data_IF_274011345861
#
_entry.id   IF_274011345861
#
_cell.length_a   1.000
_cell.length_b   1.000
_cell.length_c   1.000
_cell.angle_alpha   90.00
_cell.angle_beta   90.00
_cell.angle_gamma   90.00
#
_symmetry.space_group_name_H-M   'P 1'
#
loop_
_entity.id
_entity.type
_entity.pdbx_description
1 polymer ?
#
# COMPACT_ATOMS: atom_id res chain seq x y z
N UNK A 1 -12.30 29.80 -29.85
CA UNK A 1 -11.03 29.16 -30.06
C UNK A 1 -10.33 28.49 -28.84
N UNK A 2 -9.32 28.36 -28.71
CA UNK A 2 -9.02 27.04 -27.21
C UNK A 2 -8.78 28.31 -26.03
N UNK A 3 -8.87 29.54 -26.17
CA UNK A 3 -8.67 30.70 -25.30
C UNK A 3 -10.09 31.42 -25.22
N UNK A 4 -11.07 30.81 -25.91
CA UNK A 4 -12.19 31.62 -25.78
C UNK A 4 -12.81 31.24 -24.33
N UNK A 5 -14.07 32.13 -23.82
CA UNK A 5 -14.66 31.74 -22.38
C UNK A 5 -15.15 30.60 -22.30
N UNK A 6 -15.55 30.06 -23.31
CA UNK A 6 -16.46 28.87 -23.16
C UNK A 6 -15.52 27.45 -22.86
N UNK A 7 -14.40 27.05 -23.29
CA UNK A 7 -13.53 26.53 -23.06
C UNK A 7 -12.45 27.20 -21.37
N UNK A 8 -12.29 28.09 -21.36
CA UNK A 8 -11.40 28.78 -19.88
C UNK A 8 -12.43 29.01 -18.35
N UNK A 9 -13.64 29.57 -18.71
CA UNK A 9 -14.59 29.76 -17.75
C UNK A 9 -15.52 29.01 -17.41
N UNK A 10 -16.61 28.32 -18.38
CA UNK A 10 -17.66 27.56 -18.64
C UNK A 10 -17.33 26.04 -18.21
N UNK A 11 -16.53 25.34 -19.29
CA UNK A 11 -16.12 24.00 -19.44
C UNK A 11 -15.01 23.91 -18.15
N UNK A 12 -14.16 24.69 -17.36
CA UNK A 12 -13.30 24.24 -16.42
C UNK A 12 -13.10 26.01 -15.70
N UNK A 13 -12.44 25.89 -15.17
CA UNK A 13 -12.33 26.92 -13.53
C UNK A 13 -10.51 27.01 -13.45
N UNK A 14 -10.05 27.79 -12.81
CA UNK A 14 -8.90 28.03 -12.24
C UNK A 14 -9.34 27.52 -10.84
N UNK A 15 -8.87 26.87 -9.61
CA UNK A 15 -9.41 26.88 -8.35
C UNK A 15 -8.24 27.35 -8.04
N UNK A 16 -8.89 27.97 -6.59
CA UNK A 16 -7.63 28.04 -5.56
C UNK A 16 -7.64 26.63 -4.63
N UNK A 17 -6.89 26.97 -3.30
CA UNK A 17 -5.97 25.69 -2.77
C UNK A 17 -5.66 24.67 -3.77
N UNK A 18 -5.12 24.88 -4.20
CA UNK A 18 -4.60 23.50 -5.54
C UNK A 18 -3.34 24.16 -5.44
N UNK A 19 -2.40 22.89 -5.73
CA UNK A 19 -0.73 22.97 -6.04
C UNK A 19 -0.36 22.10 -6.61
N UNK A 20 0.71 21.71 -7.31
CA UNK A 20 1.57 21.13 -7.84
C UNK A 20 2.84 20.64 -8.00
N UNK A 21 3.39 19.49 -7.81
CA UNK A 21 4.66 19.27 -7.43
C UNK A 21 4.88 17.59 -7.77
N UNK A 22 6.48 17.36 -8.40
CA UNK A 22 6.80 15.97 -8.72
C UNK A 22 6.26 15.03 -7.99
N UNK A 23 6.39 13.53 -8.40
CA UNK A 23 5.74 12.82 -7.56
C UNK A 23 7.29 11.61 -7.52
N UNK A 24 7.24 11.36 -6.06
CA UNK A 24 8.46 10.27 -6.23
C UNK A 24 7.11 9.40 -5.29
N UNK A 25 8.08 7.28 -5.01
CA UNK A 25 7.79 6.83 -4.60
C UNK A 25 7.91 6.70 -3.21
N UNK A 26 6.50 6.33 -2.58
CA UNK A 26 6.56 6.07 -0.85
C UNK A 26 6.06 4.99 -0.74
N UNK A 27 7.34 3.68 -0.18
CA UNK A 27 6.63 2.16 -0.17
C UNK A 27 6.07 2.04 0.83
N UNK A 28 6.62 2.91 2.25
CA UNK A 28 6.06 3.10 3.59
C UNK A 28 5.02 3.73 4.00
N UNK A 29 4.56 4.37 2.86
CA UNK A 29 2.68 4.92 3.08
C UNK A 29 1.88 3.93 2.95
N UNK A 30 0.83 3.98 3.99
CA UNK A 30 -0.55 3.25 3.72
C UNK A 30 -1.48 3.47 2.27
N UNK A 31 -1.85 2.24 1.63
CA UNK A 31 -2.46 2.29 0.67
C UNK A 31 -3.57 3.69 0.41
N UNK A 32 -4.24 4.42 1.12
CA UNK A 32 -4.77 5.67 1.92
C UNK A 32 -3.97 6.79 1.78
N UNK A 33 -2.73 6.96 2.25
CA UNK A 33 -1.69 7.97 2.77
C UNK A 33 -1.04 8.34 1.19
N UNK A 34 -0.79 9.87 1.50
CA UNK A 34 0.41 9.92 0.60
C UNK A 34 1.11 10.98 1.49
N UNK A 35 2.85 11.06 1.01
CA UNK A 35 3.55 12.18 1.27
C UNK A 35 3.14 14.03 0.66
N UNK A 36 2.78 14.82 1.57
CA UNK A 36 2.64 15.91 1.18
C UNK A 36 4.04 16.67 1.80
N UNK A 37 4.86 17.62 0.91
CA UNK A 37 5.67 18.06 1.24
C UNK A 37 5.32 19.21 2.02
N UNK A 38 6.27 19.76 3.27
CA UNK A 38 5.87 20.68 4.58
C UNK A 38 5.31 21.78 4.45
N UNK A 39 6.00 22.60 2.94
CA UNK A 39 6.22 23.69 2.66
C UNK A 39 4.73 23.89 1.59
N UNK A 40 5.02 23.17 1.16
CA UNK A 40 3.55 23.04 0.09
C UNK A 40 1.96 23.11 0.90
N UNK A 41 2.07 22.05 2.52
CA UNK A 41 0.73 21.74 2.93
C UNK A 41 1.07 23.13 3.69
N UNK A 42 1.71 23.81 4.17
CA UNK A 42 1.31 25.04 4.91
C UNK A 42 0.86 26.06 4.44
N UNK A 43 1.30 25.91 2.79
CA UNK A 43 0.47 27.07 1.71
C UNK A 43 -0.88 27.00 1.44
N UNK A 44 -1.25 25.50 1.00
CA UNK A 44 -2.49 25.09 1.22
C UNK A 44 -3.67 25.08 2.11
N UNK A 45 -3.07 24.84 3.15
CA UNK A 45 -3.77 24.80 4.49
C UNK A 45 -3.69 25.96 5.18
N UNK A 46 -3.00 26.97 5.13
CA UNK A 46 -2.30 28.18 5.85
C UNK A 46 -4.02 29.00 6.20
N UNK A 47 -5.40 29.23 5.28
CA UNK A 47 -6.11 29.65 5.91
C UNK A 47 -7.18 28.63 7.01
N UNK A 48 -6.62 27.53 7.07
CA UNK A 48 -7.18 26.68 8.48
C UNK A 48 -6.46 26.53 9.58
N UNK A 49 -4.97 26.82 9.36
CA UNK A 49 -4.25 27.08 10.61
C UNK A 49 -4.16 28.26 11.14
N UNK A 50 -4.21 29.67 10.13
CA UNK A 50 -4.44 31.05 10.79
C UNK A 50 -5.80 30.56 11.94
N UNK A 51 -7.10 29.66 11.76
CA UNK A 51 -7.74 29.86 12.13
C UNK A 51 -7.52 29.30 13.53
N UNK A 52 -7.15 27.92 13.54
CA UNK A 52 -6.57 27.05 14.98
C UNK A 52 -5.92 27.65 15.63
N UNK A 53 -4.50 28.71 15.30
CA UNK A 53 -3.91 29.76 16.02
C UNK A 53 -4.56 30.78 16.57
N UNK A 54 -5.63 31.22 16.28
CA UNK A 54 -6.37 32.30 16.51
C UNK A 54 -7.08 31.53 17.84
N UNK A 55 -8.01 30.46 17.61
CA UNK A 55 -8.87 29.68 18.26
C UNK A 55 -7.66 29.29 19.67
N UNK A 56 -7.09 28.65 19.54
CA UNK A 56 -5.87 28.37 20.50
C UNK A 56 -5.71 29.53 21.23
N UNK A 57 -5.71 30.66 21.00
CA UNK A 57 -4.79 31.82 21.98
C UNK A 57 -3.72 32.30 21.09
N UNK A 58 -2.70 31.31 20.40
CA UNK A 58 -1.16 31.65 20.08
C UNK A 58 -1.10 32.81 19.31
N UNK A 59 -2.34 33.29 18.72
CA UNK A 59 -2.34 34.36 17.82
C UNK A 59 -3.60 35.38 18.33
N UNK A 60 -3.24 36.38 19.06
CA UNK A 60 -4.56 37.96 19.29
C UNK A 60 -5.05 38.01 18.07
N UNK A 61 -5.17 37.92 16.68
CA UNK A 61 -5.67 38.13 15.88
C UNK A 61 -5.35 37.38 14.56
N UNK A 62 -6.04 37.49 13.33
CA UNK A 62 -5.38 36.90 11.88
C UNK A 62 -3.85 37.50 11.50
N UNK A 63 -3.97 38.69 11.48
CA UNK A 63 -2.97 39.77 11.32
C UNK A 63 -1.52 39.03 11.74
N UNK A 64 -1.75 38.77 13.10
CA UNK A 64 -0.79 38.09 14.10
C UNK A 64 -0.25 36.41 13.65
N UNK A 65 -1.69 36.16 13.56
CA UNK A 65 -1.39 34.54 12.77
C UNK A 65 -0.92 34.39 11.42
N UNK A 66 -1.18 35.42 10.53
CA UNK A 66 -0.21 35.59 9.49
C UNK A 66 1.10 35.55 9.37
N UNK A 67 1.58 36.59 10.23
CA UNK A 67 2.67 36.85 10.66
C UNK A 67 3.57 35.62 11.05
N UNK A 68 2.87 34.96 11.74
CA UNK A 68 3.92 33.64 12.69
C UNK A 68 3.57 32.50 11.42
N UNK A 69 2.61 32.17 10.81
CA UNK A 69 2.87 31.77 9.22
C UNK A 69 4.44 31.80 8.46
N UNK A 70 4.50 33.08 8.01
CA UNK A 70 5.38 33.72 7.42
C UNK A 70 6.39 33.77 7.76
N UNK A 71 6.72 33.83 9.23
CA UNK A 71 7.85 33.77 9.94
C UNK A 71 8.37 31.56 10.17
N UNK A 72 7.43 30.73 9.87
CA UNK A 72 7.51 29.64 9.89
C UNK A 72 7.28 29.12 11.43
N UNK A 73 7.42 29.90 11.84
CA UNK A 73 7.59 29.90 14.04
C UNK A 73 7.24 28.25 13.85
N UNK A 74 7.77 27.53 15.02
CA UNK A 74 7.90 25.95 15.31
C UNK A 74 6.24 25.18 15.73
N UNK A 75 5.85 26.44 16.43
CA UNK A 75 4.28 26.30 16.65
C UNK A 75 3.48 26.16 15.54
N UNK A 76 3.65 26.68 14.24
CA UNK A 76 2.86 26.62 13.40
C UNK A 76 2.98 25.27 12.47
N UNK A 77 3.88 24.58 12.83
CA UNK A 77 4.13 23.08 12.66
C UNK A 77 3.33 22.25 13.09
N UNK A 78 2.96 22.12 14.63
CA UNK A 78 2.55 21.51 15.24
C UNK A 78 0.85 21.51 15.18
N UNK A 79 0.27 22.84 15.20
CA UNK A 79 -0.90 23.42 14.56
C UNK A 79 -1.08 22.98 13.25
N UNK A 80 -0.40 22.74 12.27
CA UNK A 80 -0.22 22.31 10.96
C UNK A 80 -0.90 21.01 11.01
N UNK A 81 0.28 20.08 11.38
CA UNK A 81 -0.23 18.59 11.56
C UNK A 81 -1.36 18.23 12.45
N UNK A 82 -1.75 19.05 13.50
CA UNK A 82 -3.64 18.47 13.77
C UNK A 82 -3.88 19.05 12.78
N UNK A 83 -4.15 20.40 11.87
CA UNK A 83 -5.38 20.36 10.89
C UNK A 83 -5.02 19.52 9.65
N UNK A 84 -4.03 18.54 9.31
CA UNK A 84 -4.22 17.91 8.55
C UNK A 84 -4.77 16.61 8.59
N UNK A 85 -4.26 16.59 10.11
CA UNK A 85 -5.07 14.98 10.57
C UNK A 85 -6.32 15.54 10.26
N UNK A 86 -6.70 13.64 9.80
CA UNK A 86 -8.50 14.01 9.21
C UNK A 86 -9.06 15.47 7.90
N UNK A 87 -8.07 15.50 7.60
CA UNK A 87 -8.58 16.54 6.07
C UNK A 87 -7.75 15.53 5.15
N UNK A 88 -8.25 15.45 4.06
CA UNK A 88 -8.47 14.56 2.83
C UNK A 88 -8.33 15.47 1.92
N UNK A 89 -6.74 14.90 0.68
CA UNK A 89 -6.42 15.95 -0.04
C UNK A 89 -6.71 15.17 -1.24
N UNK A 90 -7.10 15.65 -2.49
CA UNK A 90 -7.21 15.13 -3.75
C UNK A 90 -5.95 15.02 -4.62
N UNK A 91 -5.61 13.85 -4.93
CA UNK A 91 -4.69 13.80 -5.68
C UNK A 91 -5.06 14.08 -7.36
N UNK A 92 -4.28 14.43 -8.84
CA UNK A 92 -4.85 14.04 -9.73
C UNK A 92 -3.58 14.19 -10.45
N UNK A 93 -3.67 13.47 -11.52
CA UNK A 93 -2.58 12.90 -12.72
C UNK A 93 -3.02 13.74 -14.01
N UNK A 94 -2.70 14.31 -15.05
CA UNK A 94 -2.73 14.94 -15.89
C UNK A 94 -2.43 13.98 -17.03
N UNK A 95 -3.12 13.39 -18.26
CA UNK A 95 -4.46 13.22 -17.94
C UNK A 95 -5.49 13.02 -17.34
N UNK A 96 -6.69 13.51 -17.17
CA UNK A 96 -7.36 12.69 -16.64
C UNK A 96 -8.45 11.67 -17.38
N UNK A 97 -8.58 10.41 -17.75
CA UNK A 97 -8.66 9.99 -18.31
C UNK A 97 -10.14 8.86 -17.99
N UNK A 98 -10.56 8.57 -16.68
CA UNK A 98 -10.87 7.69 -16.27
C UNK A 98 -11.06 8.37 -14.46
N UNK A 99 -12.45 8.27 -13.84
CA UNK A 99 -12.60 8.61 -12.47
C UNK A 99 -11.63 8.73 -11.26
N UNK A 100 -10.64 7.36 -11.50
CA UNK A 100 -9.58 7.39 -11.14
C UNK A 100 -7.87 7.84 -11.09
N UNK A 101 -8.35 9.15 -11.99
CA UNK A 101 -7.09 9.82 -12.14
C UNK A 101 -7.18 10.76 -10.94
N UNK A 102 -8.57 11.03 -10.57
CA UNK A 102 -8.44 11.67 -9.20
C UNK A 102 -8.69 10.99 -8.16
N UNK A 103 -8.49 10.53 -6.98
CA UNK A 103 -8.12 10.42 -6.00
C UNK A 103 -8.16 11.03 -4.60
N UNK A 104 -8.67 10.46 -3.20
CA UNK A 104 -8.41 11.07 -1.84
C UNK A 104 -7.57 10.52 -1.38
N UNK A 105 -6.73 10.90 -0.78
CA UNK A 105 -5.35 10.45 0.35
C UNK A 105 -5.37 11.54 1.43
N UNK A 106 -5.43 10.29 2.64
CA UNK A 106 -5.33 11.50 3.96
C UNK A 106 -3.10 12.28 3.85
N UNK A 107 -3.02 13.32 3.84
CA UNK A 107 -2.16 13.49 3.88
C UNK A 107 -0.61 13.28 5.20
N UNK A 108 0.46 12.94 4.63
CA UNK A 108 1.50 13.07 5.80
C UNK A 108 2.49 13.94 5.61
N UNK A 109 2.95 14.87 6.89
CA UNK A 109 3.92 15.73 6.57
C UNK A 109 5.10 14.92 5.80
N UNK A 110 5.88 14.95 4.59
CA UNK A 110 7.27 14.81 4.54
C UNK A 110 8.19 15.92 3.95
N UNK A 111 9.39 15.83 4.28
CA UNK A 111 10.61 16.65 4.01
C UNK A 111 10.94 16.64 2.69
N UNK A 112 11.22 17.98 1.83
CA UNK A 112 11.54 17.92 0.46
C UNK A 112 10.31 18.40 -0.43
N UNK A 113 10.25 18.45 -1.49
CA UNK A 113 9.79 18.99 -2.41
C UNK A 113 8.87 18.36 -3.29
N UNK A 114 9.10 17.05 -3.24
CA UNK A 114 8.29 15.94 -3.81
C UNK A 114 7.31 15.64 -2.88
N UNK A 115 5.93 14.95 -3.81
CA UNK A 115 4.84 14.42 -3.28
C UNK A 115 4.88 12.73 -3.33
N UNK A 116 4.87 12.31 -2.26
CA UNK A 116 5.16 11.05 -2.32
C UNK A 116 3.77 10.27 -2.15
N UNK A 117 3.61 9.07 -3.21
CA UNK A 117 2.83 8.37 -3.44
C UNK A 117 2.96 6.91 -3.26
N UNK A 118 1.88 6.32 -2.71
CA UNK A 118 2.32 5.09 -2.59
C UNK A 118 1.99 4.03 -4.12
N UNK A 119 2.77 3.30 -4.43
CA UNK A 119 3.19 2.65 -5.78
C UNK A 119 1.74 1.86 -6.37
N UNK A 120 1.14 1.46 -5.60
CA UNK A 120 0.33 0.58 -5.92
C UNK A 120 -0.80 1.21 -6.14
N UNK A 121 -1.12 2.53 -6.38
CA UNK A 121 -1.88 4.04 -6.91
C UNK A 121 -1.64 3.85 -8.05
N UNK A 122 -0.34 4.21 -8.49
CA UNK A 122 0.35 4.37 -10.00
C UNK A 122 -0.25 3.74 -11.15
N UNK A 123 -0.76 2.41 -10.92
CA UNK A 123 -1.60 1.91 -12.13
C UNK A 123 -2.92 2.73 -12.36
N UNK A 124 -3.59 3.23 -11.45
CA UNK A 124 -4.67 3.88 -11.78
C UNK A 124 -4.93 5.60 -11.87
N UNK A 125 -3.58 5.98 -12.20
CA UNK A 125 -3.19 7.14 -12.57
C UNK A 125 -2.67 7.70 -13.63
N UNK A 126 -1.75 6.09 -14.33
CA UNK A 126 -1.21 5.83 -15.23
C UNK A 126 0.16 6.68 -14.97
N UNK A 127 0.89 6.55 -13.61
CA UNK A 127 2.12 7.87 -13.61
C UNK A 127 3.23 6.90 -13.26
N UNK A 128 4.56 7.19 -13.06
CA UNK A 128 5.74 6.92 -13.37
C UNK A 128 6.66 7.76 -12.39
N UNK A 129 7.50 7.20 -11.99
CA UNK A 129 8.28 7.93 -11.20
C UNK A 129 9.74 8.70 -11.94
N UNK A 130 9.18 9.03 -13.37
CA UNK A 130 10.52 9.10 -13.91
C UNK A 130 10.29 10.95 -14.45
N UNK A 131 9.48 11.86 -13.50
CA UNK A 131 9.27 13.01 -13.32
C UNK A 131 7.89 13.61 -13.85
N UNK A 132 7.13 12.69 -13.61
CA UNK A 132 5.81 13.39 -13.38
C UNK A 132 5.23 13.69 -12.19
N UNK A 133 4.57 14.64 -12.66
CA UNK A 133 3.85 15.62 -11.77
C UNK A 133 1.92 15.17 -11.27
N UNK A 134 1.96 16.21 -10.22
CA UNK A 134 0.39 15.55 -10.20
C UNK A 134 -0.28 16.68 -9.21
N UNK A 135 -0.84 17.38 -9.40
CA UNK A 135 -1.64 18.39 -8.68
C UNK A 135 -2.38 17.87 -7.17
N UNK A 136 -2.55 18.67 -6.30
CA UNK A 136 -2.90 18.63 -5.16
C UNK A 136 -4.22 19.76 -4.94
N UNK A 137 -5.30 19.35 -4.84
CA UNK A 137 -6.48 20.18 -4.12
C UNK A 137 -7.06 19.99 -2.80
N UNK A 138 -7.45 20.61 -2.16
CA UNK A 138 -7.75 20.50 -0.72
C UNK A 138 -9.41 21.18 -1.00
N UNK A 139 -10.00 20.35 -0.19
CA UNK A 139 -11.37 20.10 -0.16
C UNK A 139 -11.88 21.51 0.39
N UNK A 140 -12.70 22.03 0.95
CA UNK A 140 -12.83 23.20 1.69
C UNK A 140 -13.66 23.02 2.96
N UNK A 141 -15.24 22.00 2.57
CA UNK A 141 -16.64 22.65 3.13
C UNK A 141 -16.48 21.08 3.55
N UNK A 142 -16.91 21.07 4.40
CA UNK A 142 -17.47 19.79 5.44
C UNK A 142 -17.93 18.64 4.36
N UNK A 143 -19.05 18.68 3.86
CA UNK A 143 -19.48 18.23 2.64
C UNK A 143 -18.69 17.83 1.67
N UNK A 144 -17.64 18.54 1.40
CA UNK A 144 -16.71 18.35 -0.09
C UNK A 144 -15.66 16.56 0.76
N UNK A 145 -15.13 17.23 2.37
CA UNK A 145 -14.48 16.54 2.63
C UNK A 145 -14.75 14.51 3.18
N UNK A 146 -16.19 14.99 3.31
CA UNK A 146 -17.06 13.55 3.75
C UNK A 146 -17.21 12.46 1.79
N UNK A 147 -17.20 13.67 1.11
CA UNK A 147 -17.68 13.27 -0.42
C UNK A 147 -16.27 12.58 -0.74
N UNK A 148 -15.13 13.45 -0.36
CA UNK A 148 -13.59 12.83 -0.72
C UNK A 148 -13.40 11.63 0.04
N UNK A 149 -13.88 11.62 1.31
CA UNK A 149 -13.36 10.04 1.84
C UNK A 149 -14.63 8.96 1.70
N UNK A 150 -15.83 8.85 1.44
CA UNK A 150 -16.60 8.18 1.34
C UNK A 150 -16.59 7.80 -0.07
N UNK A 151 -16.28 8.69 -1.53
CA UNK A 151 -16.58 7.95 -2.43
C UNK A 151 -14.89 7.85 -3.73
N UNK A 152 -13.82 8.95 -2.58
CA UNK A 152 -12.97 9.33 -3.32
C UNK A 152 -11.44 8.70 -3.03
N UNK A 153 -11.57 8.17 -1.95
CA UNK A 153 -10.73 7.57 -0.94
C UNK A 153 -10.23 6.39 -1.86
N UNK A 154 -8.61 6.76 -2.24
CA UNK A 154 -7.95 5.46 -2.79
C UNK A 154 -8.21 4.06 -2.35
N UNK A 155 -8.44 3.63 -0.89
CA UNK A 155 -8.69 2.28 -0.25
C UNK A 155 -10.23 1.99 -0.91
N UNK A 156 -11.12 3.22 -1.14
CA UNK A 156 -12.39 2.36 -1.26
C UNK A 156 -12.52 2.22 -2.99
N UNK A 157 -11.82 2.49 -3.76
CA UNK A 157 -11.29 2.31 -5.09
C UNK A 157 -10.38 1.84 -6.03
N UNK A 158 -10.08 0.29 -4.97
CA UNK A 158 -9.38 -0.74 -5.57
C UNK A 158 -9.89 -1.21 -6.87
N UNK A 159 -11.07 -1.62 -7.22
CA UNK A 159 -11.59 -2.03 -7.96
C UNK A 159 -11.77 -1.24 -9.53
N UNK A 160 -11.59 -2.12 -10.73
CA UNK A 160 -12.01 -0.58 -12.06
C UNK A 160 -13.27 -0.76 -12.21
N UNK A 161 -13.84 0.54 -12.26
CA UNK A 161 -14.86 0.66 -13.45
C UNK A 161 -15.81 -0.43 -14.37
N UNK A 162 -14.89 -0.04 -15.08
CA UNK A 162 -15.07 -1.06 -16.26
C UNK A 162 -15.46 -2.68 -16.31
N UNK A 163 -14.70 -3.17 -15.45
CA UNK A 163 -14.55 -4.74 -15.30
C UNK A 163 -14.63 -5.37 -13.79
N UNK A 164 -14.43 -4.84 -13.10
CA UNK A 164 -14.70 -5.08 -11.39
C UNK A 164 -13.14 -5.93 -10.82
N UNK A 165 -12.35 -5.61 -12.32
CA UNK A 165 -11.03 -6.16 -11.86
C UNK A 165 -10.20 -5.20 -10.95
N UNK A 166 -9.41 -6.10 -10.15
CA UNK A 166 -8.39 -4.64 -9.12
C UNK A 166 -7.53 -3.86 -9.91
N UNK A 167 -7.33 -2.69 -9.62
CA UNK A 167 -6.65 -1.55 -10.18
C UNK A 167 -5.19 -1.63 -9.57
N UNK A 168 -5.17 -1.71 -8.32
CA UNK A 168 -4.08 -1.76 -7.36
C UNK A 168 -3.52 -2.56 -7.10
N UNK A 169 -2.26 -3.78 -8.69
CA UNK A 169 -1.71 -4.99 -8.75
C UNK A 169 -0.50 -4.76 -8.46
N UNK A 170 0.56 -5.42 -7.64
CA UNK A 170 1.88 -5.19 -7.48
C UNK A 170 2.25 -5.04 -8.83
N UNK A 171 3.64 -4.71 -9.17
CA UNK A 171 4.46 -3.68 -10.11
C UNK A 171 5.65 -3.82 -9.88
N UNK A 172 6.39 -4.29 -10.76
CA UNK A 172 8.03 -3.75 -10.66
C UNK A 172 8.86 -4.65 -9.55
N UNK A 173 9.35 -4.29 -8.95
CA UNK A 173 10.29 -4.40 -7.86
C UNK A 173 9.29 -5.15 -7.11
N UNK A 174 7.70 -5.40 -6.52
CA UNK A 174 7.40 -6.03 -6.00
C UNK A 174 7.19 -7.26 -6.53
N UNK A 175 7.17 -7.53 -7.61
CA UNK A 175 6.67 -8.78 -8.51
C UNK A 175 8.20 -9.43 -8.43
N UNK A 176 9.37 -9.05 -8.29
CA UNK A 176 10.35 -9.38 -7.96
C UNK A 176 10.48 -10.15 -7.27
N UNK A 177 10.61 -9.20 -5.62
CA UNK A 177 10.56 -9.71 -4.65
C UNK A 177 9.55 -10.80 -3.90
N UNK A 178 8.43 -10.97 -4.72
CA UNK A 178 7.71 -12.38 -4.39
C UNK A 178 7.71 -13.04 -5.43
N UNK A 179 8.25 -12.62 -6.22
CA UNK A 179 8.94 -14.20 -7.08
C UNK A 179 10.33 -14.56 -6.37
N UNK A 180 11.20 -13.98 -6.22
CA UNK A 180 12.45 -14.26 -5.30
C UNK A 180 11.71 -15.02 -3.82
N UNK A 181 10.70 -14.52 -3.07
CA UNK A 181 10.55 -15.24 -1.88
C UNK A 181 9.86 -16.72 -2.22
N UNK A 182 9.17 -17.20 -3.50
CA UNK A 182 9.17 -18.23 -3.71
C UNK A 182 9.15 -19.14 -4.70
N UNK A 183 9.99 -18.48 -5.48
CA UNK A 183 11.10 -19.66 -6.17
C UNK A 183 11.59 -20.64 -5.60
N UNK A 184 11.73 -21.49 -6.46
CA UNK A 184 12.32 -23.26 -6.10
C UNK A 184 13.97 -22.97 -5.70
N UNK A 185 13.91 -24.13 -5.15
CA UNK A 185 15.40 -23.89 -4.46
C UNK A 185 16.53 -23.99 -5.33
N UNK A 186 17.34 -23.19 -5.07
CA UNK A 186 18.91 -23.32 -5.56
C UNK A 186 20.01 -24.39 -5.07
N UNK A 187 20.15 -25.19 -5.66
CA UNK A 187 21.09 -26.29 -4.92
C UNK A 187 22.35 -26.22 -4.25
N UNK A 188 22.44 -24.81 -4.78
CA UNK A 188 24.06 -24.38 -4.46
C UNK A 188 24.02 -23.24 -3.48
N UNK A 189 22.76 -23.33 -3.21
CA UNK A 189 22.27 -22.30 -1.48
C UNK A 189 22.11 -22.92 -0.54
N UNK A 190 22.07 -24.46 -0.30
CA UNK A 190 21.54 -25.25 0.71
C UNK A 190 22.31 -25.10 1.79
N UNK A 191 21.66 -25.05 3.04
CA UNK A 191 22.48 -24.62 3.99
C UNK A 191 22.90 -26.56 4.66
N UNK A 192 24.16 -26.39 4.90
CA UNK A 192 24.80 -27.77 5.73
C UNK A 192 23.83 -28.97 5.67
N UNK A 193 23.50 -29.73 3.93
CA UNK A 193 22.65 -30.67 3.71
C UNK A 193 22.95 -32.06 4.36
N UNK A 194 21.50 -32.98 4.68
CA UNK A 194 22.33 -33.79 5.28
C UNK A 194 21.77 -34.94 4.73
N UNK A 195 22.60 -36.39 4.52
CA UNK A 195 22.03 -37.23 3.33
C UNK A 195 21.80 -38.49 4.06
N UNK A 196 20.97 -39.15 3.62
CA UNK A 196 20.56 -40.67 4.35
C UNK A 196 21.81 -41.94 3.71
N UNK A 197 21.94 -42.77 4.55
CA UNK A 197 22.89 -43.56 3.80
C UNK A 197 23.28 -44.10 2.42
N UNK A 198 21.89 -44.00 1.86
CA UNK A 198 21.58 -44.17 0.68
C UNK A 198 21.81 -43.18 -0.45
N UNK A 199 22.75 -41.95 0.18
CA UNK A 199 22.78 -40.69 -0.53
C UNK A 199 22.16 -39.98 -1.08
N UNK A 200 20.57 -40.21 -0.58
CA UNK A 200 19.36 -39.11 -0.75
C UNK A 200 19.51 -38.01 0.36
N UNK A 201 19.20 -36.91 -0.20
CA UNK A 201 19.29 -35.52 0.83
C UNK A 201 17.91 -35.97 1.24
N UNK A 202 17.71 -35.69 2.35
CA UNK A 202 17.07 -35.42 4.33
C UNK A 202 16.77 -34.29 4.25
N UNK A 203 15.27 -33.95 3.80
CA UNK A 203 14.69 -32.71 4.43
C UNK A 203 15.03 -32.17 5.54
N UNK A 204 15.39 -31.07 5.95
CA UNK A 204 14.91 -30.46 7.43
C UNK A 204 13.33 -30.54 7.94
N UNK A 205 13.12 -30.72 9.14
CA UNK A 205 11.73 -30.71 9.92
C UNK A 205 12.35 -29.84 10.35
N UNK A 206 10.70 -28.89 10.84
CA UNK A 206 10.18 -27.76 11.50
C UNK A 206 8.87 -28.34 11.99
N UNK A 207 8.97 -28.03 13.70
CA UNK A 207 7.89 -28.13 14.44
C UNK A 207 6.91 -26.90 14.19
N UNK A 208 7.38 -25.90 13.90
CA UNK A 208 6.48 -24.74 13.52
C UNK A 208 7.47 -23.57 12.18
N UNK A 209 6.18 -22.49 11.69
CA UNK A 209 6.67 -21.88 11.10
C UNK A 209 7.89 -20.95 11.48
N UNK A 210 7.95 -20.95 12.86
CA UNK A 210 8.43 -19.55 13.97
C UNK A 210 9.68 -20.31 14.31
N UNK A 211 10.04 -21.74 14.24
CA UNK A 211 11.03 -22.31 14.73
C UNK A 211 12.19 -22.58 13.20
N UNK A 212 11.33 -22.55 11.76
CA UNK A 212 12.15 -22.32 10.35
C UNK A 212 12.49 -21.15 10.52
N UNK A 213 11.70 -19.86 11.01
CA UNK A 213 12.39 -18.72 10.98
C UNK A 213 13.39 -17.85 11.61
N UNK A 214 13.65 -19.49 13.11
CA UNK A 214 14.83 -18.71 14.04
C UNK A 214 16.04 -19.53 13.21
N UNK A 215 15.91 -20.60 12.33
CA UNK A 215 16.63 -21.72 11.90
C UNK A 215 17.53 -20.86 10.63
N UNK A 216 16.70 -19.99 9.77
CA UNK A 216 16.53 -18.83 9.19
C UNK A 216 17.73 -17.59 9.64
N UNK A 217 16.96 -17.00 10.68
CA UNK A 217 18.22 -15.94 11.61
C UNK A 217 19.63 -16.30 12.29
N UNK A 218 19.46 -18.00 12.31
CA UNK A 218 20.83 -18.55 12.54
C UNK A 218 21.84 -19.07 11.21
N UNK A 219 21.65 -18.88 10.46
CA UNK A 219 21.93 -19.16 8.71
C UNK A 219 21.72 -20.63 8.96
N UNK A 220 21.43 -21.49 9.98
CA UNK A 220 20.81 -23.10 9.28
C UNK A 220 20.09 -23.42 8.14
N UNK A 221 19.28 -22.54 7.92
CA UNK A 221 18.12 -22.63 6.54
C UNK A 221 18.22 -21.64 5.56
N UNK A 222 18.40 -21.84 4.30
CA UNK A 222 18.27 -20.45 3.23
C UNK A 222 16.62 -20.30 3.07
N UNK A 223 16.09 -19.43 2.63
CA UNK A 223 15.14 -18.43 2.67
C UNK A 223 14.15 -19.32 1.32
N UNK A 224 14.37 -20.24 0.51
CA UNK A 224 14.20 -20.55 -0.85
C UNK A 224 14.71 -22.47 -0.79
N UNK A 225 15.29 -22.51 0.63
CA UNK A 225 15.45 -24.19 0.72
C UNK A 225 14.01 -24.84 0.74
N UNK A 226 14.20 -25.93 0.25
CA UNK A 226 13.20 -26.96 0.58
C UNK A 226 13.12 -27.42 2.00
N UNK A 227 12.15 -27.76 2.97
CA UNK A 227 11.93 -27.80 4.31
C UNK A 227 10.56 -28.65 4.57
N UNK A 228 10.44 -29.58 5.18
CA UNK A 228 8.83 -29.86 5.89
C UNK A 228 8.94 -29.10 6.78
N UNK A 229 7.34 -28.07 6.77
CA UNK A 229 6.95 -27.71 8.25
C UNK A 229 5.50 -27.89 8.56
N UNK A 230 5.66 -27.90 10.26
CA UNK A 230 4.11 -28.51 10.38
C UNK A 230 3.49 -27.31 10.64
N UNK A 231 2.54 -27.01 9.62
CA UNK A 231 1.25 -26.06 9.82
C UNK A 231 1.08 -25.45 10.95
N UNK A 232 0.24 -24.89 11.45
CA UNK A 232 -1.07 -24.58 12.34
C UNK A 232 -2.39 -24.88 12.31
N UNK A 233 -2.59 -25.07 13.69
CA UNK A 233 -4.32 -25.40 12.99
C UNK A 233 -5.16 -24.09 12.87
N UNK A 234 -5.59 -24.65 11.56
CA UNK A 234 -6.49 -23.15 11.05
C UNK A 234 -6.25 -22.91 10.06
N UNK A 235 -4.61 -23.54 9.30
CA UNK A 235 -3.89 -23.07 8.20
C UNK A 235 -4.66 -23.44 6.70
N UNK A 236 -4.83 -23.66 6.26
CA UNK A 236 -5.44 -24.47 4.90
C UNK A 236 -4.55 -25.07 3.79
N UNK A 237 -4.74 -26.17 3.97
CA UNK A 237 -3.58 -26.89 2.54
C UNK A 237 -3.85 -26.72 1.47
N UNK A 238 -2.85 -26.02 0.55
CA UNK A 238 -3.17 -26.23 -1.10
C UNK A 238 -4.02 -26.93 -1.95
N UNK A 239 -4.63 -26.47 -2.55
CA UNK A 239 -5.76 -26.77 -3.42
C UNK A 239 -5.10 -28.17 -3.94
N UNK A 240 -3.67 -28.96 -4.31
CA UNK A 240 -3.15 -29.93 -4.92
C UNK A 240 -2.65 -30.69 -4.03
N UNK A 241 -2.89 -30.50 -2.83
CA UNK A 241 -2.71 -31.79 -1.80
C UNK A 241 -3.54 -32.80 -0.91
N UNK A 242 -3.01 -33.80 -1.31
CA UNK A 242 -4.22 -34.76 -0.60
C UNK A 242 -4.17 -35.25 0.81
N UNK A 243 -4.77 -34.83 1.31
CA UNK A 243 -5.02 -34.86 2.92
C UNK A 243 -4.50 -36.43 3.23
N UNK A 244 -4.40 -37.20 4.92
CA UNK A 244 -4.67 -38.23 4.64
C UNK A 244 -6.34 -38.57 5.42
N UNK A 245 -6.45 -39.64 5.27
CA UNK A 245 -7.97 -40.00 5.81
C UNK A 245 -7.84 -39.73 6.83
N UNK A 246 -9.04 -39.01 7.44
CA UNK A 246 -9.62 -38.46 8.80
C UNK A 246 -9.27 -36.79 9.03
N UNK A 247 -8.32 -36.56 8.06
CA UNK A 247 -8.50 -35.26 8.50
C UNK A 247 -8.95 -34.14 8.58
N UNK A 248 -8.90 -33.11 9.50
CA UNK A 248 -10.37 -31.91 9.40
C UNK A 248 -9.71 -30.90 9.20
N UNK A 249 -10.57 -29.88 8.85
CA UNK A 249 -9.94 -28.43 8.42
C UNK A 249 -10.16 -27.70 10.10
N UNK A 250 -8.87 -27.40 10.58
CA UNK A 250 -8.41 -27.24 11.86
C UNK A 250 -7.38 -27.87 12.51
N UNK A 251 -7.08 -29.71 12.03
CA UNK A 251 -6.43 -30.40 12.11
C UNK A 251 -4.59 -29.29 11.52
N UNK A 252 -3.67 -29.81 12.39
CA UNK A 252 -2.28 -29.63 12.05
C UNK A 252 -1.89 -30.62 10.80
N UNK A 253 -1.29 -30.33 9.90
CA UNK A 253 -0.82 -30.93 8.40
C UNK A 253 0.99 -30.55 8.34
N UNK A 254 1.93 -31.35 7.96
CA UNK A 254 3.01 -31.47 7.76
C UNK A 254 3.25 -31.27 6.01
N UNK A 255 4.23 -30.28 5.47
CA UNK A 255 3.97 -29.73 4.45
C UNK A 255 5.82 -28.83 3.75
N UNK A 256 5.54 -29.72 2.98
CA UNK A 256 7.13 -30.05 1.90
C UNK A 256 6.92 -28.26 1.48
N UNK A 257 7.56 -27.12 1.57
CA UNK A 257 8.18 -26.00 1.78
C UNK A 257 8.78 -25.07 1.36
N UNK A 258 9.13 -24.25 1.36
CA UNK A 258 10.21 -22.85 1.52
C UNK A 258 9.54 -22.29 2.62
N UNK A 259 10.83 -21.78 3.70
CA UNK A 259 10.61 -20.43 4.35
C UNK A 259 10.09 -19.20 3.63
N UNK A 260 10.41 -19.11 2.43
CA UNK A 260 9.65 -18.01 1.95
C UNK A 260 8.31 -17.39 1.27
N UNK A 261 8.24 -19.21 0.61
CA UNK A 261 6.69 -19.05 0.78
C UNK A 261 5.67 -18.97 2.08
N UNK A 262 6.20 -19.81 3.26
CA UNK A 262 5.55 -18.86 4.75
C UNK A 262 5.23 -17.41 4.77
N UNK A 263 6.97 -16.53 4.20
CA UNK A 263 6.56 -15.31 4.31
C UNK A 263 5.56 -14.91 3.76
N UNK A 264 5.64 -15.76 2.55
CA UNK A 264 4.23 -14.89 1.62
C UNK A 264 2.65 -15.16 1.99
N UNK A 265 2.80 -16.39 2.32
CA UNK A 265 1.18 -16.73 2.99
C UNK A 265 0.71 -16.22 4.16
N UNK A 266 1.63 -15.75 5.09
CA UNK A 266 1.59 -14.36 5.91
C UNK A 266 0.91 -13.41 5.81
N UNK A 267 1.17 -13.07 4.52
CA UNK A 267 0.69 -11.89 4.15
C UNK A 267 -0.96 -12.39 3.41
N UNK A 268 -1.08 -13.30 3.65
CA UNK A 268 -2.95 -13.74 2.84
C UNK A 268 -3.36 -14.01 3.66
N UNK A 269 -4.97 -13.79 3.77
CA UNK A 269 -6.21 -14.46 5.17
C UNK A 269 -5.57 -15.62 5.24
N UNK A 270 -5.93 -16.45 6.65
CA UNK A 270 -5.61 -17.61 6.72
C UNK A 270 -6.29 -18.96 6.20
N UNK A 271 -7.89 -17.84 5.53
CA UNK A 271 -9.23 -18.88 5.07
C UNK A 271 -8.72 -18.75 3.90
N UNK A 272 -7.71 -18.77 2.77
CA UNK A 272 -6.88 -18.73 2.14
C UNK A 272 -6.11 -19.98 1.57
N UNK A 273 -6.01 -20.95 0.86
CA UNK A 273 -5.50 -21.95 0.49
C UNK A 273 -4.14 -21.85 0.71
N UNK A 274 -2.78 -22.53 0.95
CA UNK A 274 -1.93 -21.99 1.43
C UNK A 274 -1.36 -22.05 -0.53
N UNK A 275 -0.47 -21.23 -0.64
CA UNK A 275 -0.33 -20.96 -1.80
C UNK A 275 1.54 -21.67 -2.17
N UNK A 276 1.94 -22.58 -2.49
CA UNK A 276 3.26 -23.45 -2.70
C UNK A 276 3.31 -23.91 -4.01
N UNK A 277 3.71 -22.28 -4.85
CA UNK A 277 3.73 -22.99 -5.65
C UNK A 277 4.40 -21.05 -5.96
N UNK A 278 5.55 -21.56 -6.98
CA UNK A 278 6.24 -19.84 -7.78
C UNK A 278 5.00 -18.70 -8.09
N UNK A 279 5.21 -17.72 -7.48
CA UNK A 279 4.40 -16.97 -7.68
C UNK A 279 4.94 -15.74 -9.01
N UNK A 280 4.69 -16.03 -10.11
CA UNK A 280 4.58 -14.98 -11.33
C UNK A 280 3.59 -14.35 -11.45
N UNK A 281 3.59 -13.25 -12.19
CA UNK A 281 2.95 -11.89 -12.74
C UNK A 281 1.59 -12.71 -12.73
N UNK A 282 0.91 -13.32 -13.87
CA UNK A 282 -0.50 -14.17 -13.81
C UNK A 282 -0.55 -14.82 -12.83
N UNK A 283 0.09 -15.53 -12.23
CA UNK A 283 -0.68 -16.15 -10.48
C UNK A 283 -1.05 -15.40 -9.46
N UNK A 284 0.42 -14.40 -9.46
CA UNK A 284 0.10 -13.38 -8.63
C UNK A 284 -1.13 -12.54 -8.85
N UNK A 285 -1.58 -12.12 -10.27
CA UNK A 285 -3.14 -11.26 -10.97
C UNK A 285 -4.16 -12.09 -10.19
N UNK A 286 -3.97 -13.39 -10.38
CA UNK A 286 -4.96 -14.42 -10.28
C UNK A 286 -5.55 -14.73 -8.69
N UNK A 287 -4.80 -14.55 -7.80
CA UNK A 287 -4.43 -14.85 -6.52
C UNK A 287 -5.46 -13.38 -5.80
N UNK A 288 -4.68 -12.01 -6.21
CA UNK A 288 -5.43 -10.61 -6.25
C UNK A 288 -6.66 -10.81 -6.62
N UNK A 289 -7.30 -11.22 -7.27
CA UNK A 289 -8.70 -11.20 -8.04
C UNK A 289 -9.56 -11.86 -7.22
N UNK A 290 -9.03 -13.59 -7.38
CA UNK A 290 -9.52 -14.07 -5.68
C UNK A 290 -10.25 -13.78 -4.79
N UNK A 291 -8.84 -13.26 -4.11
CA UNK A 291 -9.22 -12.63 -2.83
C UNK A 291 -9.81 -11.32 -3.23
N UNK A 292 -10.43 -10.28 -3.83
CA UNK A 292 -10.90 -8.94 -4.05
C UNK A 292 -12.28 -9.54 -4.35
N UNK A 293 -12.69 -11.51 -5.09
CA UNK A 293 -13.86 -11.86 -5.33
C UNK A 293 -14.28 -12.04 -3.65
N UNK A 294 -13.58 -12.71 -3.34
CA UNK A 294 -13.68 -13.75 -1.60
C UNK A 294 -14.30 -12.27 -0.96
N UNK A 295 -13.48 -11.19 -0.54
CA UNK A 295 -13.39 -10.39 0.54
C UNK A 295 -14.17 -9.26 -0.14
N UNK A 296 -14.89 -8.84 -1.07
CA UNK A 296 -15.24 -7.44 -1.59
C UNK A 296 -14.24 -6.10 -1.01
N UNK A 297 -15.52 -5.63 -0.04
CA UNK A 297 -15.17 -4.45 0.95
C UNK A 297 -14.13 -4.79 2.47
N UNK A 298 -13.55 -5.92 2.60
CA UNK A 298 -13.32 -6.71 3.67
C UNK A 298 -11.56 -6.37 3.19
N UNK A 299 -11.20 -6.83 2.21
CA UNK A 299 -9.54 -6.12 1.74
C UNK A 299 -9.49 -5.19 1.92
N UNK A 300 -10.05 -4.05 2.33
CA UNK A 300 -9.60 -2.55 2.83
C UNK A 300 -8.63 -2.47 4.08
N UNK A 301 -9.32 -3.63 4.84
CA UNK A 301 -8.56 -3.39 6.16
C UNK A 301 -8.10 -4.35 6.56
N UNK A 302 -7.56 -5.48 5.54
CA UNK A 302 -6.29 -6.38 5.72
C UNK A 302 -4.94 -5.25 4.79
N UNK A 303 -5.34 -4.61 3.83
CA UNK A 303 -4.15 -4.07 3.30
C UNK A 303 -3.21 -2.78 4.35
N UNK A 304 -4.38 -2.54 6.03
CA UNK A 304 -3.36 -1.73 6.51
C UNK A 304 -2.77 -2.61 7.65
N UNK A 305 -2.96 -3.90 7.42
CA UNK A 305 -2.29 -4.71 8.38
C UNK A 305 -0.61 -5.63 7.34
N UNK A 306 -0.22 -5.00 6.14
CA UNK A 306 0.66 -5.65 5.70
C UNK A 306 2.20 -4.87 5.23
#
# INVERSE_FOLDING_TARGET
GKQGRFRQNLLGKRVDYSGRSVIVVGPQLKLHQCGLPKTMALELFKPFVMKVLVENGDAKNVKAAKRMVERQNPQVWDVLDEVITNHPVLLNRAPTLHRLGIQAFEPLLVEGKAIQLHPLVCGAFNADFDGDQMAVHVPLSAEAQAEARVLMLSSNNILKPSDGRPVTMPSQDMIIGIYHLTSDEDPEMVHNPRFDPDGNRVLKYYSSPAEARLAYDNDDLALQETCVIRMEPGDLPPEDMTMPEGWQPGDRFELETSLGRVIFNDSLPRDYPFVNYVVEKKKLGKIVNDLAELYQNCLLYTSDAA
#
